data_IF_591125516626
#
_entry.id   IF_591125516626
#
_cell.length_a   1.000
_cell.length_b   1.000
_cell.length_c   1.000
_cell.angle_alpha   90.00
_cell.angle_beta   90.00
_cell.angle_gamma   90.00
#
_symmetry.space_group_name_H-M   'P 1'
#
loop_
_entity.id
_entity.type
_entity.pdbx_description
1 polymer ?
#
# COMPACT_ATOMS: atom_id res chain seq x y z
N UNK A 1 8.59 -36.08 -12.44
CA UNK A 1 8.10 -34.84 -11.32
C UNK A 1 6.73 -35.57 -11.41
N UNK A 2 6.68 -35.54 -10.21
CA UNK A 2 5.19 -35.81 -9.36
C UNK A 2 4.17 -34.75 -9.71
N UNK A 3 3.13 -35.52 -10.43
CA UNK A 3 2.16 -34.20 -10.80
C UNK A 3 1.10 -33.56 -9.58
N UNK A 4 1.31 -32.96 -8.69
CA UNK A 4 0.56 -32.43 -7.82
C UNK A 4 -1.09 -32.75 -8.08
N UNK A 5 -1.51 -33.16 -7.46
CA UNK A 5 -2.95 -33.80 -6.87
C UNK A 5 -3.69 -32.47 -6.31
N UNK A 6 -5.21 -32.57 -6.98
CA UNK A 6 -6.10 -31.10 -5.97
C UNK A 6 -6.08 -31.40 -4.38
N UNK A 7 -5.27 -32.69 -3.97
CA UNK A 7 -5.47 -32.73 -2.73
C UNK A 7 -4.48 -31.99 -2.16
N UNK A 8 -3.45 -31.97 -2.73
CA UNK A 8 -1.97 -31.66 -2.52
C UNK A 8 -1.90 -30.28 -2.49
N UNK A 9 -2.71 -29.61 -3.62
CA UNK A 9 -2.80 -28.36 -3.40
C UNK A 9 -3.50 -27.69 -2.25
N UNK A 10 -4.77 -28.55 -1.94
CA UNK A 10 -5.65 -28.16 -0.94
C UNK A 10 -4.80 -27.76 0.29
N UNK A 11 -3.72 -29.17 0.85
CA UNK A 11 -2.87 -29.21 1.76
C UNK A 11 -1.92 -27.93 2.15
N UNK A 12 -1.59 -27.31 0.74
CA UNK A 12 -0.52 -26.18 0.67
C UNK A 12 -1.15 -25.27 1.01
N UNK A 13 -2.34 -24.96 0.48
CA UNK A 13 -3.44 -23.38 0.69
C UNK A 13 -3.76 -23.76 2.08
N UNK A 14 -3.69 -24.99 2.66
CA UNK A 14 -4.33 -25.05 4.36
C UNK A 14 -3.20 -24.62 4.94
N UNK A 15 -1.91 -25.00 4.48
CA UNK A 15 -1.18 -24.73 5.44
C UNK A 15 -0.93 -23.18 5.21
N UNK A 16 -0.83 -22.74 4.15
CA UNK A 16 -0.90 -21.28 3.89
C UNK A 16 -1.80 -20.70 5.00
N UNK A 17 -2.78 -20.79 5.01
CA UNK A 17 -4.17 -20.54 5.78
C UNK A 17 -3.83 -20.50 7.13
N UNK A 18 -3.02 -21.79 7.80
CA UNK A 18 -3.08 -22.07 9.01
C UNK A 18 -1.59 -21.15 9.34
N UNK A 19 -0.79 -21.07 8.24
CA UNK A 19 0.03 -19.70 9.29
C UNK A 19 -0.10 -18.27 9.09
N UNK A 20 -1.22 -18.28 8.76
CA UNK A 20 -2.09 -16.76 8.58
C UNK A 20 -2.57 -16.89 10.17
N UNK A 21 -2.61 -17.58 11.05
CA UNK A 21 -3.62 -17.38 12.12
C UNK A 21 -2.75 -17.31 13.91
N UNK A 22 -1.34 -17.69 12.61
CA UNK A 22 -0.31 -17.23 14.03
C UNK A 22 -0.21 -15.49 14.20
N UNK A 23 -0.90 -15.20 15.83
CA UNK A 23 -0.80 -13.57 15.55
C UNK A 23 0.89 -13.71 15.79
N UNK A 24 0.90 -12.67 14.19
CA UNK A 24 2.50 -12.30 14.13
C UNK A 24 2.36 -10.60 15.26
N UNK A 25 3.22 -11.44 16.36
CA UNK A 25 3.57 -10.21 17.66
C UNK A 25 4.39 -9.34 16.42
N UNK A 26 3.36 -8.42 15.91
CA UNK A 26 4.51 -7.23 15.13
C UNK A 26 4.99 -6.20 16.36
N UNK A 27 6.60 -6.26 16.95
CA UNK A 27 6.89 -5.66 18.06
C UNK A 27 6.58 -4.34 17.44
N UNK A 28 5.79 -3.73 17.26
CA UNK A 28 5.38 -2.27 16.92
C UNK A 28 6.37 -1.25 17.84
N UNK A 29 7.78 -1.19 16.59
CA UNK A 29 7.82 0.17 16.93
C UNK A 29 8.56 0.91 15.64
N UNK A 30 8.72 2.29 15.18
CA UNK A 30 9.36 2.75 14.51
C UNK A 30 9.94 1.95 13.04
N UNK A 31 8.31 2.34 12.31
CA UNK A 31 8.02 2.09 11.38
C UNK A 31 8.66 3.29 10.23
N UNK A 32 9.35 3.28 10.79
CA UNK A 32 10.60 4.55 9.99
C UNK A 32 11.99 3.95 9.18
N UNK A 33 11.89 2.85 9.52
CA UNK A 33 13.07 2.13 8.89
C UNK A 33 12.48 0.56 8.28
N UNK A 34 11.93 0.19 7.24
CA UNK A 34 12.32 -1.31 6.80
C UNK A 34 13.48 -1.83 6.95
N UNK A 35 13.41 -3.51 7.24
CA UNK A 35 14.62 -3.48 7.54
C UNK A 35 15.62 -3.47 6.02
N UNK A 36 16.73 -3.44 6.33
CA UNK A 36 17.22 -3.10 4.94
C UNK A 36 17.69 -4.41 4.34
N UNK A 37 17.38 -5.16 4.52
CA UNK A 37 16.88 -6.89 3.76
C UNK A 37 15.54 -6.83 3.21
N UNK A 38 14.78 -6.36 3.55
CA UNK A 38 13.36 -6.03 2.96
C UNK A 38 13.06 -6.87 2.07
N UNK A 39 14.05 -5.95 1.04
CA UNK A 39 13.92 -5.98 -0.37
C UNK A 39 14.83 -7.16 -0.75
N UNK A 40 15.50 -7.66 -0.14
CA UNK A 40 17.09 -8.43 -0.56
C UNK A 40 16.04 -10.02 -0.67
N UNK A 41 15.55 -9.90 -1.85
CA UNK A 41 15.34 -10.68 -2.47
C UNK A 41 15.65 -11.75 -3.38
N UNK A 42 16.38 -13.02 -2.69
CA UNK A 42 16.90 -14.22 -3.96
C UNK A 42 16.40 -14.66 -5.07
N UNK A 43 17.64 -14.61 -5.90
CA UNK A 43 17.04 -14.74 -7.54
C UNK A 43 16.55 -16.69 -7.49
N UNK A 44 15.47 -16.93 -7.82
CA UNK A 44 14.94 -18.54 -7.47
C UNK A 44 14.89 -18.42 -9.23
N UNK A 45 15.71 -17.92 -10.18
CA UNK A 45 15.94 -18.19 -11.82
C UNK A 45 16.63 -17.38 -12.59
N UNK A 46 16.56 -16.91 -14.05
CA UNK A 46 17.70 -16.52 -14.57
C UNK A 46 16.95 -15.17 -15.05
N UNK A 47 15.69 -15.11 -14.07
CA UNK A 47 14.48 -13.80 -14.97
C UNK A 47 14.07 -13.13 -13.61
N UNK A 48 13.66 -12.29 -13.65
CA UNK A 48 12.87 -11.05 -12.60
C UNK A 48 11.83 -10.80 -13.07
N UNK A 49 10.83 -10.84 -12.55
CA UNK A 49 9.37 -9.78 -13.31
C UNK A 49 9.44 -8.89 -11.73
N UNK A 50 9.24 -7.79 -12.46
CA UNK A 50 8.65 -6.46 -11.66
C UNK A 50 7.88 -6.12 -11.85
N UNK A 51 6.21 -6.07 -11.01
CA UNK A 51 5.16 -5.60 -11.27
C UNK A 51 4.90 -4.59 -10.28
N UNK A 52 4.31 -3.55 -11.01
CA UNK A 52 4.01 -2.56 -10.59
C UNK A 52 2.55 -2.06 -10.92
N UNK A 53 1.94 -1.26 -9.98
CA UNK A 53 0.35 -1.06 -10.47
C UNK A 53 -0.23 -0.01 -9.52
N UNK A 54 -1.12 0.76 -9.75
CA UNK A 54 -2.04 1.49 -9.17
C UNK A 54 -1.46 2.88 -8.49
N UNK A 55 -0.26 3.59 -9.27
CA UNK A 55 0.47 4.57 -8.94
C UNK A 55 0.08 5.48 -8.77
N UNK A 56 -1.60 5.84 -9.60
CA UNK A 56 -2.11 6.93 -9.28
C UNK A 56 -1.75 8.45 -9.33
N UNK A 57 -0.48 8.33 -10.09
CA UNK A 57 -0.57 9.74 -10.72
C UNK A 57 0.75 10.76 -9.33
N UNK A 58 1.08 9.67 -8.73
CA UNK A 58 1.79 10.03 -7.23
C UNK A 58 3.24 10.12 -8.00
N UNK A 59 3.52 11.25 -8.28
CA UNK A 59 4.87 11.56 -8.59
C UNK A 59 5.91 11.97 -7.22
N UNK A 60 5.33 12.07 -6.22
CA UNK A 60 6.01 13.40 -5.21
C UNK A 60 5.41 12.17 -4.05
N UNK A 61 6.30 11.80 -3.05
CA UNK A 61 5.84 11.41 -1.43
C UNK A 61 5.07 12.38 -0.98
N UNK A 62 4.11 11.19 -0.30
CA UNK A 62 2.97 12.18 0.50
C UNK A 62 2.78 11.49 1.39
N UNK A 63 2.21 12.58 2.66
CA UNK A 63 2.00 11.89 4.06
C UNK A 63 0.98 10.98 3.86
N UNK A 64 0.87 9.69 4.76
CA UNK A 64 -0.15 8.84 4.95
C UNK A 64 -1.16 9.92 5.16
N UNK A 65 -2.45 9.70 4.72
CA UNK A 65 -3.59 10.08 4.54
C UNK A 65 -4.95 9.08 5.66
N UNK A 66 -6.27 9.69 6.30
CA UNK A 66 -6.91 8.98 6.68
C UNK A 66 -7.47 8.16 5.18
N UNK A 67 -7.50 6.73 5.12
CA UNK A 67 -8.29 5.40 4.48
C UNK A 67 -9.62 6.16 3.60
N UNK A 68 -10.42 6.18 4.62
CA UNK A 68 -12.39 6.46 4.60
C UNK A 68 -12.02 8.15 4.46
N UNK A 69 -11.58 8.72 3.73
CA UNK A 69 -12.22 10.00 3.34
C UNK A 69 -13.35 10.19 2.78
N UNK A 70 -14.61 10.57 2.78
CA UNK A 70 -15.78 10.86 2.46
C UNK A 70 -16.34 11.88 2.27
N UNK A 71 -15.91 12.87 1.47
CA UNK A 71 -15.90 14.61 1.49
C UNK A 71 -17.33 14.50 1.12
N UNK A 72 -18.49 15.13 2.01
CA UNK A 72 -19.83 15.88 1.44
C UNK A 72 -19.46 16.97 1.29
N UNK A 73 -20.25 17.36 -0.01
CA UNK A 73 -20.63 19.02 -0.51
C UNK A 73 -21.57 19.27 -0.46
N UNK A 74 -21.86 21.00 -0.01
CA UNK A 74 -23.28 21.54 -0.06
C UNK A 74 -23.87 20.98 1.41
N UNK A 75 -25.06 20.64 0.99
CA UNK A 75 -26.18 20.33 2.36
C UNK A 75 -25.27 18.55 3.04
N UNK A 76 -24.32 18.30 2.38
CA UNK A 76 -24.22 16.58 3.17
C UNK A 76 -23.05 16.72 3.82
N UNK A 77 -22.62 18.35 3.88
CA UNK A 77 -21.41 18.28 4.41
C UNK A 77 -21.47 18.15 5.77
N UNK A 78 -20.35 17.22 6.41
CA UNK A 78 -20.21 16.95 8.27
C UNK A 78 -21.55 15.98 8.63
N UNK A 79 -22.66 15.51 7.28
CA UNK A 79 -23.46 14.56 7.84
C UNK A 79 -23.36 13.16 7.37
N UNK A 80 -23.38 11.94 7.83
CA UNK A 80 -23.29 10.78 7.52
C UNK A 80 -23.80 10.83 5.95
N UNK A 81 -23.16 9.74 5.39
CA UNK A 81 -21.93 9.08 5.13
C UNK A 81 -20.81 9.50 5.32
N UNK A 82 -20.88 10.92 4.98
CA UNK A 82 -19.66 12.33 4.78
C UNK A 82 -18.87 12.51 6.13
N UNK A 83 -18.92 11.66 7.07
CA UNK A 83 -18.09 11.85 8.49
C UNK A 83 -16.95 10.90 8.43
N UNK A 84 -16.20 11.55 9.03
CA UNK A 84 -14.91 10.65 9.19
C UNK A 84 -14.21 10.86 11.01
N UNK A 85 -13.05 9.98 11.31
CA UNK A 85 -12.48 10.31 12.48
C UNK A 85 -13.41 10.65 13.90
N UNK A 86 -13.36 10.93 14.85
CA UNK A 86 -14.07 11.72 16.17
C UNK A 86 -15.25 12.17 16.01
N UNK A 87 -15.43 12.29 14.63
CA UNK A 87 -16.71 12.97 14.25
C UNK A 87 -17.39 11.63 14.00
N UNK A 88 -17.46 11.02 13.35
CA UNK A 88 -18.15 9.53 13.43
C UNK A 88 -18.06 9.03 14.34
N UNK A 89 -16.87 8.48 15.36
CA UNK A 89 -17.50 8.15 16.43
C UNK A 89 -18.24 8.71 17.39
N UNK A 90 -18.63 10.26 17.85
CA UNK A 90 -19.49 11.01 18.31
C UNK A 90 -20.76 11.07 17.67
N UNK A 91 -20.60 10.25 16.38
CA UNK A 91 -22.22 10.30 15.53
C UNK A 91 -22.70 8.90 16.06
N UNK A 92 -22.30 8.08 16.20
CA UNK A 92 -22.24 6.77 16.13
C UNK A 92 -22.00 6.44 17.60
N UNK A 93 -21.78 7.37 19.08
CA UNK A 93 -21.80 6.94 20.30
C UNK A 93 -20.53 5.60 20.74
N UNK A 94 -19.95 5.63 19.86
CA UNK A 94 -18.84 5.07 19.81
C UNK A 94 -17.43 5.72 20.83
N UNK A 95 -16.72 4.85 21.67
CA UNK A 95 -15.93 5.21 22.31
C UNK A 95 -14.63 5.68 22.04
N UNK A 96 -13.77 6.56 22.12
CA UNK A 96 -12.41 6.78 21.08
C UNK A 96 -11.67 5.77 21.80
N UNK A 97 -10.51 5.04 21.22
CA UNK A 97 -9.90 4.52 21.80
C UNK A 97 -10.52 2.58 22.36
N UNK A 98 -11.22 3.12 21.80
CA UNK A 98 -12.12 1.12 21.71
C UNK A 98 -11.56 0.11 20.59
N UNK A 99 -11.92 -0.87 20.80
CA UNK A 99 -11.90 -1.73 19.37
C UNK A 99 -12.55 -0.92 18.45
N UNK A 100 -13.79 -1.26 18.49
CA UNK A 100 -14.79 -0.23 17.51
C UNK A 100 -14.51 0.43 16.86
N UNK A 101 -13.88 1.72 18.04
CA UNK A 101 -13.41 3.02 17.30
C UNK A 101 -12.40 2.53 16.18
N UNK A 102 -11.07 1.77 16.63
CA UNK A 102 -10.31 1.35 15.53
C UNK A 102 -10.69 0.42 14.43
N UNK A 103 -11.58 -0.34 14.48
CA UNK A 103 -12.54 -0.82 13.46
C UNK A 103 -13.72 -0.29 12.54
N UNK A 104 -13.97 0.88 12.59
CA UNK A 104 -14.35 2.20 12.03
C UNK A 104 -13.79 3.44 11.95
N UNK A 105 -12.96 3.45 12.37
CA UNK A 105 -12.01 5.49 12.27
C UNK A 105 -10.35 4.99 12.21
N UNK A 106 -9.64 5.98 11.40
CA UNK A 106 -8.39 6.02 12.15
C UNK A 106 -8.33 7.13 13.16
N UNK A 107 -8.17 7.19 14.35
CA UNK A 107 -8.21 8.16 14.91
C UNK A 107 -7.22 9.18 15.59
N UNK A 108 -6.07 8.42 15.15
CA UNK A 108 -4.17 9.26 15.09
C UNK A 108 -3.35 9.03 13.73
N UNK A 109 -4.57 9.18 12.62
CA UNK A 109 -3.94 9.31 11.81
C UNK A 109 -2.65 10.31 10.98
N UNK A 110 -3.31 11.52 11.64
CA UNK A 110 -2.31 12.70 11.55
C UNK A 110 -0.74 12.11 12.27
N UNK A 111 -0.72 11.72 13.73
CA UNK A 111 0.52 11.32 14.53
C UNK A 111 1.48 10.34 13.81
N UNK A 112 0.56 9.30 13.46
CA UNK A 112 1.11 8.23 12.45
C UNK A 112 1.78 8.72 11.38
N UNK A 113 0.84 9.86 10.74
CA UNK A 113 1.54 10.35 9.55
C UNK A 113 2.92 10.86 9.69
N UNK A 114 3.20 11.92 10.65
CA UNK A 114 4.08 12.45 10.83
C UNK A 114 5.36 11.40 10.97
N UNK A 115 5.12 10.34 12.52
CA UNK A 115 5.71 9.06 12.60
C UNK A 115 6.56 8.44 11.49
N UNK A 116 5.63 7.86 10.56
CA UNK A 116 5.89 7.30 9.16
C UNK A 116 6.30 8.44 8.18
N UNK A 117 6.46 9.45 7.90
CA UNK A 117 6.70 10.35 7.41
C UNK A 117 6.36 10.03 5.85
N UNK A 118 6.82 10.84 4.91
CA UNK A 118 6.53 10.58 3.37
C UNK A 118 6.51 9.45 3.18
N UNK A 119 5.74 8.83 2.24
CA UNK A 119 6.01 7.45 1.49
C UNK A 119 5.49 7.36 -0.11
N UNK A 120 5.97 6.71 -0.51
CA UNK A 120 5.39 6.63 -2.05
C UNK A 120 6.30 7.29 -3.13
N UNK A 121 5.79 7.60 -4.17
CA UNK A 121 6.33 8.88 -5.25
C UNK A 121 6.84 7.57 -6.10
N UNK A 122 7.38 8.64 -7.47
CA UNK A 122 8.48 7.91 -8.24
C UNK A 122 9.77 7.58 -8.17
N UNK A 123 10.52 9.13 -7.44
CA UNK A 123 11.97 9.16 -7.06
C UNK A 123 11.58 7.48 -6.30
N UNK A 124 11.20 7.32 -5.38
CA UNK A 124 11.13 5.85 -4.19
C UNK A 124 11.17 4.90 -4.87
N UNK A 125 10.38 4.98 -5.78
CA UNK A 125 9.74 3.61 -6.95
C UNK A 125 11.01 3.27 -7.71
N UNK A 126 11.54 4.52 -8.62
CA UNK A 126 12.49 3.99 -9.08
C UNK A 126 14.05 3.83 -8.53
N UNK A 127 14.15 4.16 -7.56
CA UNK A 127 15.26 3.98 -6.82
C UNK A 127 15.03 2.03 -6.37
N UNK A 128 13.85 1.75 -5.58
CA UNK A 128 13.50 0.55 -5.68
C UNK A 128 13.77 -0.75 -7.16
N UNK A 129 13.23 -0.15 -8.06
CA UNK A 129 12.86 -0.73 -9.43
C UNK A 129 14.60 -0.84 -9.75
N UNK A 130 15.76 0.01 -9.57
CA UNK A 130 16.81 -0.02 -10.09
C UNK A 130 17.37 -0.93 -9.17
N UNK A 131 17.42 -1.07 -7.65
CA UNK A 131 18.19 -1.73 -6.96
C UNK A 131 17.57 -3.35 -7.30
N UNK A 132 16.50 -3.45 -7.69
CA UNK A 132 16.18 -4.76 -7.61
C UNK A 132 16.34 -5.61 -9.02
N UNK A 133 17.03 -4.84 -10.06
CA UNK A 133 16.83 -5.03 -11.03
C UNK A 133 18.82 -5.46 -11.11
N UNK A 134 19.61 -4.60 -10.35
CA UNK A 134 20.72 -5.01 -10.17
C UNK A 134 21.00 -5.66 -9.01
N UNK A 135 19.78 -6.30 -8.36
CA UNK A 135 20.09 -7.92 -7.79
C UNK A 135 19.91 -8.89 -8.62
N UNK A 136 19.18 -8.91 -9.75
CA UNK A 136 18.76 -9.59 -10.78
C UNK A 136 20.27 -9.76 -11.92
N UNK A 137 21.12 -8.96 -11.72
CA UNK A 137 22.02 -8.91 -12.29
C UNK A 137 21.95 -8.25 -13.86
N UNK A 138 21.14 -7.03 -13.95
CA UNK A 138 21.03 -6.36 -14.25
C UNK A 138 19.61 -6.26 -15.28
N UNK A 139 19.52 -5.30 -16.06
CA UNK A 139 17.86 -4.82 -16.88
C UNK A 139 17.63 -5.91 -17.88
N UNK A 140 18.77 -6.74 -18.40
CA UNK A 140 19.00 -7.72 -19.11
C UNK A 140 18.10 -9.07 -18.64
N UNK A 141 18.14 -9.13 -17.42
CA UNK A 141 17.19 -10.45 -16.78
C UNK A 141 15.70 -9.89 -15.93
N UNK A 142 15.72 -8.41 -16.38
CA UNK A 142 14.10 -7.83 -15.51
C UNK A 142 13.37 -7.22 -16.91
N UNK A 143 12.22 -7.88 -16.77
CA UNK A 143 10.60 -7.15 -16.99
C UNK A 143 9.91 -6.45 -16.22
N UNK A 144 10.06 -5.44 -16.17
CA UNK A 144 9.17 -4.35 -15.88
C UNK A 144 7.63 -4.21 -16.12
N UNK A 145 6.49 -4.82 -15.49
CA UNK A 145 4.94 -4.43 -16.24
C UNK A 145 4.55 -3.75 -15.00
N UNK A 146 3.68 -2.74 -15.98
CA UNK A 146 2.69 -2.17 -15.25
C UNK A 146 1.12 -2.73 -15.47
N UNK A 147 0.70 -2.93 -14.35
CA UNK A 147 -0.88 -3.31 -13.88
C UNK A 147 -1.93 -2.24 -14.50
N UNK A 148 -1.49 -1.54 -14.63
CA UNK A 148 -2.65 -0.12 -15.14
C UNK A 148 -2.44 1.05 -14.08
N UNK A 149 -4.22 2.34 -13.62
CA UNK A 149 -4.41 2.77 -13.12
C UNK A 149 -2.71 4.03 -12.58
N UNK A 150 -1.65 4.19 -13.76
CA UNK A 150 -0.79 4.73 -13.66
C UNK A 150 -0.76 6.17 -13.62
N UNK A 151 -2.09 6.67 -14.34
CA UNK A 151 -2.28 7.80 -14.74
C UNK A 151 -3.18 8.79 -14.03
N UNK A 152 -4.35 8.05 -13.02
CA UNK A 152 -5.47 8.91 -12.44
C UNK A 152 -4.88 9.04 -11.14
N UNK A 153 -5.61 10.10 -10.53
CA UNK A 153 -5.59 10.44 -9.20
C UNK A 153 -5.40 11.54 -9.17
N UNK A 154 -4.15 12.53 -9.78
CA UNK A 154 -3.35 13.58 -9.33
C UNK A 154 -4.25 14.68 -10.04
N UNK A 155 -4.21 15.92 -9.26
CA UNK A 155 -4.72 17.05 -10.42
C UNK A 155 -3.76 17.45 -11.15
N UNK A 156 -2.54 17.19 -11.01
CA UNK A 156 -1.88 17.48 -12.21
C UNK A 156 -1.89 16.39 -13.33
N UNK A 157 -2.15 15.17 -13.23
CA UNK A 157 -2.20 14.53 -14.31
C UNK A 157 -3.52 14.86 -15.00
N UNK A 158 -4.36 15.16 -14.71
CA UNK A 158 -5.86 15.88 -15.12
C UNK A 158 -5.68 16.93 -15.77
N UNK A 159 -4.91 18.47 -15.37
CA UNK A 159 -4.25 19.14 -16.13
C UNK A 159 -3.19 19.13 -16.86
N UNK A 160 -2.33 18.49 -17.11
CA UNK A 160 -1.70 18.13 -18.13
C UNK A 160 -2.28 16.65 -18.88
N UNK A 161 -3.22 15.84 -18.88
CA UNK A 161 -3.36 14.73 -19.42
C UNK A 161 -3.05 13.85 -19.64
N UNK A 162 -2.15 13.53 -18.47
CA UNK A 162 -1.41 12.36 -18.38
C UNK A 162 0.30 12.41 -19.41
N UNK A 163 0.50 14.06 -19.12
CA UNK A 163 1.78 14.36 -20.16
C UNK A 163 2.83 13.94 -19.24
N UNK A 164 2.23 14.50 -17.70
CA UNK A 164 3.84 15.10 -16.74
C UNK A 164 3.40 13.18 -16.15
N UNK A 165 2.96 12.52 -16.72
CA UNK A 165 3.75 11.15 -16.47
C UNK A 165 4.76 10.13 -17.05
N UNK A 166 4.32 10.86 -18.38
CA UNK A 166 5.61 10.63 -19.49
C UNK A 166 6.54 10.95 -19.78
N UNK A 167 6.94 12.35 -19.58
CA UNK A 167 8.32 12.52 -19.69
C UNK A 167 9.08 12.86 -17.85
#
# INVERSE_FOLDING_TARGET
MKKLDRRDFLKIVGAGAAASTVPVFWPGPALGKMPRDFYNMPMQGNARILHITDVHGQLLPVYFREPNVNLGVGDAYGRPPHVVGKKLLKHMGIRENSPEAYAFSYLNFTDEARKYGKTGGFPQLKTLLDMLREQAGGKQNTLTIDGGDLWQGSGTSLWTRGVDMVE
#
